data_IF_130314851581
#
_entry.id   IF_130314851581
#
_cell.length_a   1.000
_cell.length_b   1.000
_cell.length_c   1.000
_cell.angle_alpha   90.00
_cell.angle_beta   90.00
_cell.angle_gamma   90.00
#
_symmetry.space_group_name_H-M   'P 1'
#
loop_
_entity.id
_entity.type
_entity.pdbx_description
1 polymer ?
#
# COMPACT_ATOMS: atom_id res chain seq x y z
N UNK A 1 -8.92 0.43 -16.26
CA UNK A 1 -7.52 -0.73 -15.18
C UNK A 1 -8.56 -1.17 -14.33
N UNK A 2 -8.21 -2.15 -14.45
CA UNK A 2 -9.05 -3.24 -12.83
C UNK A 2 -7.56 -3.13 -12.06
N UNK A 3 -8.15 -3.46 -10.84
CA UNK A 3 -7.09 -3.34 -9.99
C UNK A 3 -7.56 -4.54 -9.28
N UNK A 4 -6.83 -5.29 -8.31
CA UNK A 4 -6.83 -6.40 -7.27
C UNK A 4 -6.01 -5.74 -6.20
N UNK A 5 -6.91 -5.84 -5.32
CA UNK A 5 -6.46 -5.68 -3.61
C UNK A 5 -6.20 -6.14 -2.55
N UNK A 6 -4.80 -7.07 -2.49
CA UNK A 6 -4.75 -7.69 -1.23
C UNK A 6 -4.51 -6.79 -0.22
N UNK A 7 -5.07 -7.77 1.22
CA UNK A 7 -4.79 -6.76 2.55
C UNK A 7 -3.64 -7.89 3.18
N UNK A 8 -2.44 -7.54 4.28
CA UNK A 8 -1.99 -7.88 5.01
C UNK A 8 -2.64 -8.67 6.04
N UNK A 9 -2.31 -9.91 6.63
CA UNK A 9 -2.75 -10.39 7.96
C UNK A 9 -2.00 -9.84 9.03
N UNK A 10 -0.93 -9.47 8.72
CA UNK A 10 0.59 -9.39 9.39
C UNK A 10 0.17 -7.79 10.18
N UNK A 11 -0.03 -6.82 8.82
CA UNK A 11 0.01 -5.49 9.27
C UNK A 11 -1.57 -5.19 9.16
N UNK A 12 -1.90 -4.46 9.54
CA UNK A 12 -2.83 -3.43 10.14
C UNK A 12 -2.87 -2.64 8.88
N UNK A 13 -4.34 -2.29 8.48
CA UNK A 13 -4.49 -1.04 7.54
C UNK A 13 -3.22 -1.07 6.17
N UNK A 14 -3.13 -2.13 6.06
CA UNK A 14 -1.90 -2.19 4.99
C UNK A 14 -2.67 -3.09 3.76
N UNK A 15 -2.36 -2.46 2.76
CA UNK A 15 -2.96 -2.82 1.40
C UNK A 15 -2.22 -2.97 -0.04
N UNK A 16 -1.97 -3.76 -0.49
CA UNK A 16 -0.75 -4.11 -1.84
C UNK A 16 -1.85 -4.24 -3.24
N UNK A 17 -1.95 -3.28 -4.03
CA UNK A 17 -2.48 -3.65 -5.44
C UNK A 17 -1.74 -3.68 -6.05
N UNK A 18 -2.58 -4.38 -7.05
CA UNK A 18 -1.44 -5.33 -8.20
C UNK A 18 -3.15 -5.19 -9.56
N UNK A 19 -2.45 -5.26 -10.71
CA UNK A 19 -2.72 -5.23 -12.00
C UNK A 19 -3.63 -6.30 -12.13
N UNK A 20 -3.01 -7.33 -11.41
CA UNK A 20 -3.39 -9.11 -12.03
C UNK A 20 -3.67 -9.79 -10.78
N UNK A 21 -4.51 -10.37 -10.84
CA UNK A 21 -4.89 -11.43 -9.28
C UNK A 21 -4.01 -12.67 -9.48
N UNK A 22 -2.99 -12.57 -8.22
CA UNK A 22 -1.82 -14.00 -8.20
C UNK A 22 -0.73 -13.23 -8.39
N UNK A 23 -0.47 -12.64 -8.95
CA UNK A 23 0.81 -11.49 -9.86
C UNK A 23 1.72 -11.37 -8.57
N UNK A 24 2.97 -11.47 -8.50
CA UNK A 24 3.43 -11.22 -6.84
C UNK A 24 4.97 -11.15 -7.66
N UNK A 25 5.29 -11.66 -8.67
CA UNK A 25 6.54 -11.62 -9.46
C UNK A 25 7.44 -10.60 -9.18
N UNK A 26 6.59 -9.42 -9.43
CA UNK A 26 7.43 -8.21 -9.60
C UNK A 26 7.39 -7.34 -8.52
N UNK A 27 6.61 -8.40 -7.25
CA UNK A 27 7.10 -7.74 -5.61
C UNK A 27 8.46 -8.01 -5.04
N UNK A 28 8.77 -6.87 -4.81
CA UNK A 28 10.22 -7.44 -3.66
C UNK A 28 10.08 -8.53 -2.65
N UNK A 29 11.06 -9.66 -2.66
CA UNK A 29 10.42 -10.65 -1.61
C UNK A 29 10.84 -9.79 0.33
N UNK A 30 11.41 -8.85 -0.08
CA UNK A 30 12.17 -8.49 1.42
C UNK A 30 10.40 -7.27 1.68
N UNK A 31 9.54 -7.06 1.10
CA UNK A 31 8.40 -6.48 0.92
C UNK A 31 7.29 -7.26 1.12
N UNK A 32 7.29 -8.40 0.65
CA UNK A 32 6.57 -9.50 0.71
C UNK A 32 6.29 -10.26 1.68
N UNK A 33 7.60 -10.51 2.43
CA UNK A 33 8.26 -10.88 4.08
C UNK A 33 7.72 -10.04 4.77
N UNK A 34 7.34 -8.99 4.95
CA UNK A 34 6.83 -7.57 5.53
C UNK A 34 5.66 -7.45 5.80
N UNK A 35 4.58 -8.02 4.42
CA UNK A 35 3.62 -7.84 4.09
C UNK A 35 3.15 -9.11 4.70
N UNK A 36 3.92 -10.14 4.37
CA UNK A 36 2.74 -11.62 4.72
C UNK A 36 2.29 -12.25 3.33
N UNK A 37 1.68 -12.76 4.11
CA UNK A 37 0.74 -13.60 2.76
C UNK A 37 -0.68 -12.83 2.71
N UNK A 38 -0.35 -12.67 1.02
CA UNK A 38 -1.49 -11.65 0.90
C UNK A 38 -2.59 -12.38 0.62
N UNK A 39 -3.52 -11.56 1.28
CA UNK A 39 -5.27 -11.98 1.60
C UNK A 39 -6.00 -11.30 0.47
N UNK A 40 -6.97 -12.18 -0.57
CA UNK A 40 -7.67 -11.38 -1.20
C UNK A 40 -8.60 -10.35 -0.92
N UNK A 41 -8.40 -8.92 -1.13
CA UNK A 41 -9.67 -8.32 0.00
C UNK A 41 -10.46 -7.89 -1.11
N UNK A 42 -10.37 -7.26 -2.44
CA UNK A 42 -11.31 -6.99 -3.11
C UNK A 42 -10.50 -6.71 -4.61
N UNK A 43 -11.71 -6.57 -5.14
CA UNK A 43 -11.20 -6.33 -7.16
C UNK A 43 -12.13 -4.91 -7.07
N UNK A 44 -11.28 -3.94 -7.81
CA UNK A 44 -11.97 -3.32 -8.43
C UNK A 44 -11.57 -2.43 -9.68
N UNK A 45 -12.42 -1.33 -9.84
CA UNK A 45 -11.93 -1.22 -11.42
C UNK A 45 -11.96 0.82 -10.83
N UNK A 46 -10.73 0.80 -11.60
CA UNK A 46 -9.72 2.52 -11.65
C UNK A 46 -10.42 3.39 -12.41
N UNK A 47 -10.99 2.86 -13.32
CA UNK A 47 -11.64 3.80 -14.68
C UNK A 47 -12.36 4.89 -14.73
N UNK A 48 -13.78 3.80 -13.30
CA UNK A 48 -14.72 5.03 -12.61
C UNK A 48 -14.78 5.78 -11.50
N UNK A 49 -13.75 5.22 -11.01
CA UNK A 49 -13.36 5.93 -9.47
C UNK A 49 -12.61 7.28 -9.43
N UNK A 50 -12.92 7.97 -8.63
CA UNK A 50 -12.20 9.03 -8.16
C UNK A 50 -11.30 9.42 -7.27
N UNK A 51 -11.37 8.29 -6.18
CA UNK A 51 -10.94 8.57 -4.82
C UNK A 51 -10.92 6.95 -4.27
N UNK A 52 -10.03 6.59 -3.75
CA UNK A 52 -10.03 5.70 -2.74
C UNK A 52 -9.73 5.87 -0.97
N UNK A 53 -10.41 4.93 -0.48
CA UNK A 53 -10.61 5.64 0.75
C UNK A 53 -9.09 5.74 1.99
N UNK A 54 -8.04 5.13 1.46
CA UNK A 54 -6.50 5.13 2.02
C UNK A 54 -5.31 4.89 1.40
N UNK A 55 -5.87 5.43 -0.39
CA UNK A 55 -5.03 5.58 -0.72
C UNK A 55 -4.98 6.75 -1.69
N UNK A 56 -4.20 7.12 -2.68
CA UNK A 56 -4.13 7.98 -4.10
C UNK A 56 -4.13 7.51 -5.32
N UNK A 57 -4.97 7.33 -6.05
CA UNK A 57 -5.47 6.86 -6.87
C UNK A 57 -4.59 7.12 -8.30
N UNK A 58 -4.74 8.57 -8.18
CA UNK A 58 -3.61 8.95 -9.29
C UNK A 58 -2.10 7.70 -9.03
N UNK A 59 -1.01 7.94 -7.90
CA UNK A 59 -0.10 7.50 -7.53
C UNK A 59 -0.65 5.74 -7.69
N UNK A 60 -1.68 5.15 -7.02
CA UNK A 60 -1.63 3.89 -7.25
C UNK A 60 -1.74 3.45 -9.01
N UNK A 61 -2.42 4.45 -9.89
CA UNK A 61 -1.86 4.23 -11.42
C UNK A 61 -0.74 4.28 -11.87
N UNK A 62 0.00 5.38 -11.28
CA UNK A 62 1.24 5.70 -11.64
C UNK A 62 2.10 4.25 -11.59
N UNK A 63 2.16 4.23 -10.11
CA UNK A 63 2.92 3.30 -9.70
C UNK A 63 2.65 1.56 -10.09
N UNK A 64 1.37 1.12 -10.23
CA UNK A 64 0.99 -0.17 -11.09
C UNK A 64 1.18 0.23 -12.95
N UNK A 65 1.56 1.15 -13.11
CA UNK A 65 1.59 1.38 -14.57
C UNK A 65 3.30 1.26 -14.92
N UNK A 66 3.82 1.47 -13.23
CA UNK A 66 5.47 1.71 -13.75
C UNK A 66 6.29 0.79 -13.29
N UNK A 67 5.98 0.25 -11.95
CA UNK A 67 6.24 -0.49 -11.19
C UNK A 67 5.65 -2.41 -11.58
N UNK A 68 4.30 -2.22 -11.67
CA UNK A 68 3.49 -3.67 -11.49
C UNK A 68 2.41 -3.48 -10.36
N UNK A 69 2.95 -3.05 -9.30
CA UNK A 69 2.28 -3.05 -7.94
C UNK A 69 2.53 -1.54 -6.66
N UNK A 70 1.49 -1.34 -6.03
CA UNK A 70 1.68 -0.19 -5.39
C UNK A 70 1.36 -0.82 -3.90
N UNK A 71 1.83 -0.87 -3.05
CA UNK A 71 2.36 -0.66 -1.56
C UNK A 71 1.62 0.52 -0.70
N UNK A 72 0.32 0.46 0.14
CA UNK A 72 -0.22 1.46 1.04
C UNK A 72 0.04 0.44 2.29
N UNK A 73 0.95 1.43 3.02
CA UNK A 73 1.25 1.19 4.54
C UNK A 73 0.49 2.46 5.33
N UNK A 74 0.44 2.33 6.72
CA UNK A 74 -0.31 3.17 7.02
C UNK A 74 0.91 4.57 7.47
N UNK A 75 -0.10 5.56 7.61
CA UNK A 75 1.23 6.70 7.98
C UNK A 75 1.72 6.85 9.23
N UNK A 76 3.32 6.79 9.21
CA UNK A 76 3.53 6.41 10.76
C UNK A 76 3.05 7.33 11.45
N UNK A 77 2.02 7.41 12.32
CA UNK A 77 2.01 8.10 13.48
C UNK A 77 3.20 8.75 14.10
N UNK A 78 2.89 9.86 13.76
CA UNK A 78 3.88 11.25 13.87
C UNK A 78 3.89 11.13 15.57
N UNK A 79 5.02 10.52 16.47
CA UNK A 79 5.27 10.21 17.92
C UNK A 79 5.37 11.97 17.96
N UNK A 80 4.41 12.63 18.75
CA UNK A 80 4.85 13.89 19.27
C UNK A 80 5.75 13.97 20.58
N UNK A 81 6.86 13.18 20.05
CA UNK A 81 8.07 13.07 21.37
C UNK A 81 9.46 13.45 20.91
N UNK A 82 9.53 14.21 19.55
CA UNK A 82 11.04 14.56 19.25
C UNK A 82 11.06 16.03 19.37
N UNK A 83 10.05 16.92 20.18
CA UNK A 83 9.95 18.41 20.57
C UNK A 83 10.36 18.62 21.68
N UNK A 84 11.25 18.03 22.45
CA UNK A 84 11.26 18.54 24.10
C UNK A 84 12.86 17.94 24.38
N UNK A 85 14.13 17.79 23.58
CA UNK A 85 15.22 17.13 23.82
C UNK A 85 15.96 18.55 23.27
N UNK A 86 15.73 19.96 22.67
CA UNK A 86 17.01 20.98 22.39
C UNK A 86 16.64 21.89 22.86
N UNK A 87 16.18 21.99 24.04
CA UNK A 87 16.12 23.19 25.37
C UNK A 87 16.59 23.19 26.20
N UNK A 88 18.33 22.37 26.60
CA UNK A 88 18.95 22.91 27.86
C UNK A 88 20.42 22.90 27.55
N UNK A 89 20.70 23.70 26.40
CA UNK A 89 22.09 24.09 26.71
C UNK A 89 22.83 25.56 27.98
#
# INVERSE_FOLDING_TARGET
>A
MICVIYRSPKRDQTFLYVEKKGDFSRIPEALLKTFGEPQYSMMISLSGRKKLANADIVKVRTMLSEQGFYLQVPPPVESLMSEHLAVNK
#
